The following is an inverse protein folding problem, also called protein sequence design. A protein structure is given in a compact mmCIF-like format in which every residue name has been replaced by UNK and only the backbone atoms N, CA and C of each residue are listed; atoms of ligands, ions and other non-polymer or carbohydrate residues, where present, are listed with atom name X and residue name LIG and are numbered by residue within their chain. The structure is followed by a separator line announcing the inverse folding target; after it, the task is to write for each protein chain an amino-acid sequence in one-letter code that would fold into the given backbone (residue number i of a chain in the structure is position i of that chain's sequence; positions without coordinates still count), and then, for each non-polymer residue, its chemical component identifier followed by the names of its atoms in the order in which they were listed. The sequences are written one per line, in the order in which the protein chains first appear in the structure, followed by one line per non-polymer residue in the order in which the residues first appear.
data_IF_761530569725
#
_entry.id   IF_761530569725
#
_cell.length_a   1.000
_cell.length_b   1.000
_cell.length_c   1.000
_cell.angle_alpha   90.00
_cell.angle_beta   90.00
_cell.angle_gamma   90.00
#
_symmetry.space_group_name_H-M   'P 1'
#
loop_
_entity.id
_entity.type
_entity.pdbx_description
1 polymer ?
#
# COMPACT_ATOMS: atom_id res chain seq x y z
N UNK A 1 -13.87 -8.17 -6.87
CA UNK A 1 -13.35 -6.42 -6.49
C UNK A 1 -14.44 -5.72 -7.41
N UNK A 2 -14.46 -4.72 -7.21
CA UNK A 2 -15.58 -3.58 -7.28
C UNK A 2 -14.66 -3.33 -9.05
N UNK A 3 -13.56 -2.80 -8.65
CA UNK A 3 -12.23 -2.60 -9.31
C UNK A 3 -12.09 -3.97 -10.42
N UNK A 4 -12.71 -5.25 -10.46
CA UNK A 4 -12.71 -5.75 -11.77
C UNK A 4 -13.87 -5.51 -13.32
N UNK A 5 -14.95 -4.55 -12.72
CA UNK A 5 -15.92 -4.06 -13.18
C UNK A 5 -15.52 -2.86 -14.43
N UNK A 6 -14.22 -2.09 -14.25
CA UNK A 6 -14.17 -1.41 -14.87
C UNK A 6 -12.41 -2.04 -15.68
N UNK A 7 -12.23 -1.31 -16.99
CA UNK A 7 -11.29 -1.78 -18.20
C UNK A 7 -9.98 -1.55 -17.08
N UNK A 8 -8.84 -2.07 -16.97
CA UNK A 8 -7.38 -1.59 -16.15
C UNK A 8 -7.05 -0.65 -17.36
N UNK A 9 -6.38 0.77 -16.47
CA UNK A 9 -5.88 1.90 -16.73
C UNK A 9 -6.94 2.57 -17.59
N UNK A 10 -8.13 2.44 -17.04
CA UNK A 10 -9.11 3.76 -17.22
C UNK A 10 -9.38 4.60 -16.41
N UNK A 11 -9.70 5.88 -16.71
CA UNK A 11 -9.81 7.19 -15.86
C UNK A 11 -10.61 6.43 -14.38
N UNK A 12 -12.15 5.15 -14.65
CA UNK A 12 -12.67 4.94 -13.59
C UNK A 12 -12.15 4.12 -12.91
N UNK A 13 -10.95 3.51 -13.54
CA UNK A 13 -9.89 2.03 -12.31
C UNK A 13 -9.17 2.97 -11.86
N UNK A 14 -8.67 4.01 -12.23
CA UNK A 14 -7.71 4.62 -11.69
C UNK A 14 -8.44 5.26 -10.07
N UNK A 15 -9.86 6.24 -10.81
CA UNK A 15 -10.84 6.56 -9.26
C UNK A 15 -11.12 5.80 -8.82
N UNK A 16 -11.52 4.82 -8.88
CA UNK A 16 -11.76 3.99 -8.18
C UNK A 16 -10.24 3.08 -7.01
N UNK A 17 -9.45 3.61 -7.95
CA UNK A 17 -7.88 2.85 -7.23
C UNK A 17 -7.81 3.95 -5.90
N UNK A 18 -8.14 5.31 -6.24
CA UNK A 18 -8.01 6.02 -4.91
C UNK A 18 -8.53 5.66 -3.65
N UNK A 19 -9.86 5.27 -4.27
CA UNK A 19 -11.11 5.35 -3.20
C UNK A 19 -10.64 4.05 -2.19
N UNK A 20 -10.16 3.14 -3.04
CA UNK A 20 -9.65 1.73 -2.34
C UNK A 20 -7.99 1.99 -1.35
N UNK A 21 -7.47 3.04 -1.63
CA UNK A 21 -6.32 3.65 -0.74
C UNK A 21 -6.90 3.94 0.76
N UNK A 22 -7.69 5.40 0.17
CA UNK A 22 -8.19 5.94 1.38
C UNK A 22 -9.24 5.60 2.76
N UNK A 23 -10.17 4.99 1.83
CA UNK A 23 -11.13 4.26 2.23
C UNK A 23 -12.06 3.60 1.58
N UNK A 24 -11.49 1.86 1.40
CA UNK A 24 -12.09 0.96 1.04
C UNK A 24 -13.27 0.90 1.37
N UNK A 25 -13.87 -0.25 0.30
CA UNK A 25 -15.72 -0.26 1.06
C UNK A 25 -14.84 -2.06 1.45
N UNK A 26 -14.31 -2.38 0.93
CA UNK A 26 -13.30 -3.72 1.16
C UNK A 26 -12.48 -4.08 2.25
N UNK A 27 -12.47 -5.17 2.33
CA UNK A 27 -11.67 -5.50 3.80
C UNK A 27 -10.23 -5.31 3.45
N UNK A 28 -9.39 -5.01 3.89
CA UNK A 28 -7.78 -5.47 3.97
C UNK A 28 -7.51 -6.80 3.07
N UNK A 29 -8.33 -7.96 3.73
CA UNK A 29 -7.61 -9.30 3.48
C UNK A 29 -8.22 -9.30 1.76
N UNK A 30 -9.50 -8.66 1.29
CA UNK A 30 -10.26 -8.89 0.24
C UNK A 30 -9.13 -8.44 -0.51
N UNK A 31 -8.57 -6.54 -0.60
CA UNK A 31 -7.97 -6.16 -0.73
C UNK A 31 -6.52 -6.80 -1.64
N UNK A 32 -5.97 -7.08 -0.37
CA UNK A 32 -4.60 -7.53 -0.39
C UNK A 32 -4.49 -8.45 -1.78
N UNK A 33 -5.20 -9.87 -1.42
CA UNK A 33 -5.88 -11.04 -2.13
C UNK A 33 -5.88 -11.00 -3.63
N UNK A 34 -6.79 -9.47 -4.11
CA UNK A 34 -6.82 -9.09 -5.30
C UNK A 34 -5.52 -8.64 -5.78
N UNK A 35 -4.88 -7.66 -5.01
CA UNK A 35 -3.76 -7.40 -5.60
C UNK A 35 -2.62 -8.49 -5.97
N UNK A 36 -2.34 -9.01 -5.24
CA UNK A 36 -1.89 -10.74 -5.56
C UNK A 36 -2.40 -11.46 -7.04
N UNK A 37 -3.76 -11.78 -6.96
CA UNK A 37 -4.16 -12.50 -8.13
C UNK A 37 -3.75 -11.27 -9.68
N UNK A 38 -3.66 -10.12 -9.27
CA UNK A 38 -3.03 -9.06 -10.66
C UNK A 38 -1.69 -8.94 -10.58
N UNK A 39 -0.58 -9.47 -9.70
CA UNK A 39 0.65 -10.02 -10.24
C UNK A 39 1.42 -8.75 -9.12
N UNK A 40 0.77 -8.22 -8.21
CA UNK A 40 1.06 -6.65 -7.50
C UNK A 40 2.20 -7.13 -6.32
N UNK A 41 3.34 -6.93 -6.02
CA UNK A 41 3.85 -6.80 -5.00
C UNK A 41 3.87 -6.63 -3.90
N UNK A 42 3.22 -6.80 -2.82
CA UNK A 42 2.82 -6.28 -1.65
C UNK A 42 4.09 -5.51 -0.54
N UNK A 43 4.49 -4.88 -0.72
CA UNK A 43 5.54 -4.25 0.67
C UNK A 43 5.21 -3.63 1.66
N UNK A 44 5.72 -3.94 2.83
CA UNK A 44 5.44 -3.37 4.08
C UNK A 44 6.33 -2.26 3.85
N UNK A 45 6.43 -0.87 4.18
CA UNK A 45 7.23 -0.14 4.32
C UNK A 45 8.20 0.07 5.79
N UNK A 46 9.39 0.20 5.50
CA UNK A 46 9.97 0.13 6.80
C UNK A 46 9.77 1.39 7.38
N UNK A 47 9.17 0.74 8.62
CA UNK A 47 9.10 1.76 9.26
C UNK A 47 10.42 2.74 9.87
N UNK A 48 10.16 3.97 9.43
CA UNK A 48 10.81 5.25 9.93
C UNK A 48 11.44 5.12 11.46
N UNK A 49 12.26 3.81 11.40
CA UNK A 49 13.23 4.40 13.00
C UNK A 49 13.37 5.77 13.02
N UNK A 50 12.79 6.47 13.61
CA UNK A 50 13.12 7.91 13.97
C UNK A 50 14.77 7.60 15.01
N UNK A 51 15.83 7.87 13.86
CA UNK A 51 16.98 7.61 14.39
C UNK A 51 17.23 8.52 15.46
N UNK A 52 16.63 8.07 16.42
CA UNK A 52 17.38 9.06 17.47
C UNK A 52 18.87 8.79 17.61
N UNK A 53 19.48 9.91 17.01
CA UNK A 53 21.48 9.90 17.45
C UNK A 53 21.59 10.10 18.86
N UNK A 54 21.69 9.37 19.42
CA UNK A 54 22.52 9.19 20.57
C UNK A 54 24.15 9.44 20.57
N UNK A 55 24.36 10.35 20.49
CA UNK A 55 25.90 10.47 20.62
C UNK A 55 26.52 10.24 21.83
N UNK A 56 26.67 8.89 22.26
CA UNK A 56 27.56 8.34 23.33
C UNK A 56 28.81 8.22 22.64
N UNK A 57 29.07 8.81 23.36
CA UNK A 57 30.99 9.36 23.42
C UNK A 57 31.73 7.84 23.19
N UNK A 58 32.53 8.54 22.52
CA UNK A 58 34.02 6.97 22.71
C UNK A 58 35.20 8.28 22.80
N UNK A 59 35.55 8.00 23.96
CA UNK A 59 37.17 8.50 24.46
C UNK A 59 37.90 8.05 23.14
N UNK A 60 38.74 7.97 22.65
CA UNK A 60 40.07 7.99 22.70
C UNK A 60 41.15 9.01 22.21
#
# INVERSE_FOLDING_TARGET
MMMNKTSQNSADYDDLREICQIKCLHTTYEFHHWLIEKSYLIVRPEQKSEVIENELGNEK
#
